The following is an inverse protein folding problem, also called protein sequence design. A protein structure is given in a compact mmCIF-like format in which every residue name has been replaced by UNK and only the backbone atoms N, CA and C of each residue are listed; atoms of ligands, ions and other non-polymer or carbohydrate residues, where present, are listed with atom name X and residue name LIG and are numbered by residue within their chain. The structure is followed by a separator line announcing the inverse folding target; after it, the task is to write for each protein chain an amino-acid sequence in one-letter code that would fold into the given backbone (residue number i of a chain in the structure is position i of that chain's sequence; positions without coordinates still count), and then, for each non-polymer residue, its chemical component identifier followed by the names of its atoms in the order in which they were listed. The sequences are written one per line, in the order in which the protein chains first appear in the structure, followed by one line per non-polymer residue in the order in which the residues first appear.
data_IF_440830417384
#
_entry.id   IF_440830417384
#
_cell.length_a   1.000
_cell.length_b   1.000
_cell.length_c   1.000
_cell.angle_alpha   90.00
_cell.angle_beta   90.00
_cell.angle_gamma   90.00
#
_symmetry.space_group_name_H-M   'P 1'
#
loop_
_entity.id
_entity.type
_entity.pdbx_description
1 polymer ?
#
# COMPACT_ATOMS: atom_id res chain seq x y z
N UNK A 1 -7.30 34.10 11.64
CA UNK A 1 -7.26 33.73 10.21
C UNK A 1 -6.17 32.74 9.67
N UNK A 2 -4.91 33.28 10.04
CA UNK A 2 -3.95 31.78 9.52
C UNK A 2 -4.78 30.02 9.43
N UNK A 3 -5.03 29.09 10.64
CA UNK A 3 -5.79 28.42 10.81
C UNK A 3 -6.71 27.71 9.68
N UNK A 4 -7.68 29.11 9.40
CA UNK A 4 -8.68 28.63 8.02
C UNK A 4 -7.66 28.93 6.69
N UNK A 5 -7.16 29.40 6.39
CA UNK A 5 -6.33 29.27 5.12
C UNK A 5 -5.63 27.83 5.31
N UNK A 6 -4.70 27.14 6.14
CA UNK A 6 -4.67 25.61 6.17
C UNK A 6 -5.59 24.72 6.15
N UNK A 7 -6.48 24.72 6.62
CA UNK A 7 -7.70 23.99 6.34
C UNK A 7 -8.25 23.94 4.78
N UNK A 8 -8.37 24.97 4.48
CA UNK A 8 -8.55 24.89 2.86
C UNK A 8 -7.36 24.83 1.98
N UNK A 9 -6.33 25.09 2.01
CA UNK A 9 -5.23 24.39 1.28
C UNK A 9 -5.12 22.48 1.17
N UNK A 10 -5.23 21.95 3.00
CA UNK A 10 -5.49 20.87 2.81
C UNK A 10 -6.58 20.15 2.27
N UNK A 11 -7.69 21.01 2.40
CA UNK A 11 -8.73 20.57 1.35
C UNK A 11 -8.88 20.17 0.04
N UNK A 12 -8.40 21.22 -1.07
CA UNK A 12 -7.34 21.28 -2.25
C UNK A 12 -6.88 20.15 -2.59
N UNK A 13 -6.10 19.56 -1.58
CA UNK A 13 -4.81 18.80 -1.89
C UNK A 13 -5.28 17.72 -1.90
N UNK A 14 -6.27 17.22 -1.09
CA UNK A 14 -6.53 15.52 -1.18
C UNK A 14 -7.82 15.89 -2.16
N UNK A 15 -8.84 16.40 -2.87
CA UNK A 15 -9.43 16.53 -3.60
C UNK A 15 -9.03 16.37 -5.49
N UNK A 16 -7.83 16.70 -5.45
CA UNK A 16 -6.94 16.86 -7.33
C UNK A 16 -6.02 15.17 -6.33
N UNK A 17 -6.30 13.92 -5.61
CA UNK A 17 -5.58 13.33 -6.04
C UNK A 17 -6.41 12.03 -6.26
N UNK A 18 -7.61 12.45 -6.35
CA UNK A 18 -9.09 11.47 -6.58
C UNK A 18 -9.35 11.30 -8.37
N UNK A 19 -8.15 11.76 -9.35
CA UNK A 19 -8.22 11.89 -10.80
C UNK A 19 -7.64 10.76 -11.37
N UNK A 20 -7.78 9.85 -10.56
CA UNK A 20 -6.68 8.53 -11.14
C UNK A 20 -7.90 7.75 -12.24
N UNK A 21 -7.11 7.15 -13.19
CA UNK A 21 -8.47 5.86 -14.06
C UNK A 21 -7.92 4.74 -12.94
N UNK A 22 -9.16 3.76 -12.89
CA UNK A 22 -7.77 2.95 -11.73
C UNK A 22 -8.03 1.39 -12.81
N UNK A 23 -6.61 1.35 -12.89
CA UNK A 23 -6.31 -0.01 -13.14
C UNK A 23 -6.05 -1.06 -12.14
N UNK A 24 -7.06 -1.83 -11.97
CA UNK A 24 -6.85 -2.94 -11.20
C UNK A 24 -5.51 -3.63 -11.82
N UNK A 25 -4.34 -4.23 -10.83
CA UNK A 25 -3.02 -5.16 -11.47
C UNK A 25 -3.39 -5.63 -9.71
N UNK A 26 -3.58 -7.08 -10.03
CA UNK A 26 -3.52 -8.08 -9.19
C UNK A 26 -2.24 -8.49 -8.67
N UNK A 27 -1.85 -7.80 -7.03
CA UNK A 27 -0.60 -8.28 -6.05
C UNK A 27 -0.70 -9.46 -5.01
N UNK A 28 0.14 -9.72 -4.69
CA UNK A 28 0.18 -10.56 -3.06
C UNK A 28 -0.70 -10.01 -2.05
N UNK A 29 -1.65 -10.47 -1.27
CA UNK A 29 -2.16 -9.39 -0.28
C UNK A 29 -1.69 -9.41 1.01
N UNK A 30 -0.94 -8.07 1.30
CA UNK A 30 -0.83 -7.78 2.41
C UNK A 30 -1.21 -7.24 3.52
N UNK A 31 -1.34 -8.59 4.60
CA UNK A 31 -2.10 -8.80 6.00
C UNK A 31 -0.67 -8.92 6.71
N UNK A 32 0.08 -7.79 7.23
CA UNK A 32 1.27 -7.55 8.19
C UNK A 32 0.56 -7.54 9.47
N UNK A 33 0.20 -8.69 10.16
CA UNK A 33 -0.19 -8.80 11.62
C UNK A 33 0.72 -7.91 12.40
N UNK A 34 0.45 -7.01 12.47
CA UNK A 34 1.44 -6.17 13.40
C UNK A 34 0.38 -6.10 15.16
N UNK A 35 1.53 -6.09 15.96
CA UNK A 35 1.21 -6.40 17.57
C UNK A 35 1.67 -5.50 18.63
N UNK A 36 3.09 -4.78 18.21
CA UNK A 36 3.48 -3.56 18.90
C UNK A 36 3.87 -2.29 18.23
N UNK A 37 4.04 -1.19 18.94
CA UNK A 37 4.48 -0.10 18.09
C UNK A 37 6.18 -0.11 18.02
N UNK A 38 6.45 0.41 16.85
CA UNK A 38 7.76 -0.60 16.29
C UNK A 38 8.22 -1.47 15.72
N UNK A 39 6.83 -2.55 15.86
CA UNK A 39 7.19 -3.43 14.73
C UNK A 39 7.50 -3.31 13.23
N UNK A 40 7.97 -3.94 12.78
CA UNK A 40 8.44 -3.87 11.24
C UNK A 40 7.88 -4.80 10.75
N UNK A 41 7.27 -5.47 9.64
CA UNK A 41 6.95 -6.39 8.56
C UNK A 41 7.80 -5.96 7.70
N UNK A 42 8.77 -6.91 6.70
CA UNK A 42 8.87 -6.67 5.65
C UNK A 42 9.18 -8.22 4.67
N UNK A 43 8.50 -8.16 3.56
CA UNK A 43 8.11 -9.88 2.71
C UNK A 43 8.77 -9.33 1.45
N UNK A 44 8.98 -9.89 0.94
CA UNK A 44 9.57 -9.98 -0.82
C UNK A 44 9.16 -11.21 -1.43
N UNK A 45 7.69 -10.78 -2.41
CA UNK A 45 7.34 -12.24 -3.12
C UNK A 45 7.39 -11.96 -4.39
N UNK A 46 8.43 -13.33 -4.76
CA UNK A 46 8.64 -13.45 -6.64
C UNK A 46 7.34 -14.92 -7.07
N UNK A 47 6.94 -14.87 -8.29
CA UNK A 47 6.95 -15.76 -8.70
C UNK A 47 6.27 -15.36 -10.28
N UNK A 48 5.42 -16.01 -11.06
CA UNK A 48 5.48 -15.78 -12.39
C UNK A 48 4.66 -14.02 -12.68
N UNK A 49 3.61 -13.93 -11.87
CA UNK A 49 3.23 -12.63 -11.98
C UNK A 49 4.05 -11.44 -11.77
N UNK A 50 5.42 -11.53 -11.20
CA UNK A 50 6.60 -10.46 -11.19
C UNK A 50 7.23 -10.53 -9.19
N UNK A 51 7.47 -9.49 -9.30
CA UNK A 51 8.47 -9.04 -7.79
C UNK A 51 7.51 -8.33 -6.97
N UNK A 52 7.24 -8.37 -6.24
CA UNK A 52 6.76 -7.66 -5.38
C UNK A 52 6.71 -7.61 -3.89
N UNK A 53 7.69 -6.46 -3.67
CA UNK A 53 8.34 -5.90 -1.93
C UNK A 53 7.01 -5.31 -1.47
N UNK A 54 7.09 -5.49 -0.17
CA UNK A 54 5.33 -5.27 0.87
C UNK A 54 6.64 -5.08 2.36
N UNK A 55 5.90 -3.87 2.72
CA UNK A 55 6.65 -3.30 4.05
C UNK A 55 5.43 -3.17 4.91
N UNK A 56 5.46 -3.29 6.08
CA UNK A 56 4.69 -2.27 7.17
C UNK A 56 5.50 -2.07 8.25
N UNK A 57 4.62 -1.28 8.63
CA UNK A 57 5.32 -0.36 10.62
C UNK A 57 4.13 0.23 11.29
N UNK A 58 4.15 -0.64 12.30
CA UNK A 58 3.80 0.37 13.42
C UNK A 58 3.77 1.54 13.85
N UNK A 59 3.40 2.35 13.53
CA UNK A 59 3.68 4.09 14.25
C UNK A 59 3.30 3.93 15.52
N UNK A 60 2.38 3.72 15.71
CA UNK A 60 1.42 3.59 16.71
C UNK A 60 0.98 2.22 17.51
N UNK A 61 0.61 1.87 18.58
CA UNK A 61 -0.36 1.01 19.65
C UNK A 61 -1.18 0.61 18.71
N UNK A 62 -1.76 1.24 18.00
CA UNK A 62 -2.80 0.99 16.85
C UNK A 62 -2.86 1.34 15.50
N UNK A 63 -1.76 2.14 15.35
CA UNK A 63 -1.88 2.80 14.08
C UNK A 63 -0.70 1.99 13.53
N UNK A 64 -0.84 1.54 12.14
CA UNK A 64 0.25 1.08 11.37
C UNK A 64 0.22 1.76 9.92
N UNK A 65 1.29 1.99 9.14
CA UNK A 65 1.21 1.93 7.91
C UNK A 65 1.53 0.99 6.91
N UNK A 66 1.29 0.98 5.30
CA UNK A 66 1.89 -0.30 4.54
C UNK A 66 2.09 0.48 3.68
N UNK A 67 3.53 -0.19 3.24
CA UNK A 67 3.84 0.06 1.28
C UNK A 67 4.03 -1.26 0.43
N UNK A 68 3.14 -1.25 -0.83
CA UNK A 68 3.30 -2.28 -1.40
C UNK A 68 4.36 -1.41 -2.64
N UNK A 69 4.77 -2.54 -3.75
CA UNK A 69 5.13 -2.61 -4.70
C UNK A 69 5.44 -3.56 -5.38
N UNK A 70 4.73 -3.30 -6.61
CA UNK A 70 4.49 -4.70 -7.40
C UNK A 70 5.29 -4.81 -8.77
N UNK A 71 5.96 -4.92 -9.79
CA UNK A 71 6.73 -4.68 -10.68
C UNK A 71 7.10 -6.00 -11.75
N UNK A 72 6.20 -6.69 -12.88
CA UNK A 72 6.38 -7.54 -13.90
C UNK A 72 6.56 -6.82 -14.97
N UNK A 73 7.71 -7.71 -15.65
CA UNK A 73 8.17 -8.07 -16.46
C UNK A 73 8.18 -8.75 -17.49
N UNK A 74 7.30 -9.15 -18.09
CA UNK A 74 6.88 -10.46 -18.68
C UNK A 74 7.79 -9.63 -20.42
N UNK A 75 8.41 -10.85 -20.37
CA UNK A 75 9.61 -10.48 -21.93
C UNK A 75 8.77 -11.46 -23.03
N UNK A 76 7.43 -11.54 -23.62
CA UNK A 76 6.89 -12.56 -24.75
C UNK A 76 8.54 -12.22 -25.86
N UNK A 77 8.50 -13.00 -25.93
CA UNK A 77 9.62 -13.04 -27.53
C UNK A 77 8.32 -13.11 -28.61
N UNK A 78 7.41 -12.58 -28.75
CA UNK A 78 6.21 -12.90 -29.55
C UNK A 78 5.48 -11.60 -30.53
N UNK A 79 6.34 -10.30 -29.78
CA UNK A 79 5.80 -9.21 -30.15
C UNK A 79 4.17 -8.63 -30.00
N UNK A 80 3.15 -8.89 -29.17
CA UNK A 80 2.19 -8.49 -30.01
C UNK A 80 1.44 -8.12 -28.08
N UNK A 81 1.65 -8.26 -26.42
CA UNK A 81 1.39 -8.07 -25.89
C UNK A 81 2.24 -7.33 -24.59
N UNK A 82 2.74 -6.27 -24.23
CA UNK A 82 3.89 -6.04 -23.36
C UNK A 82 2.80 -5.69 -22.13
N UNK A 83 2.69 -6.96 -21.27
CA UNK A 83 2.32 -6.54 -20.06
C UNK A 83 3.09 -6.43 -18.95
N UNK A 84 4.10 -5.34 -19.47
CA UNK A 84 4.81 -4.61 -18.12
C UNK A 84 3.91 -3.69 -17.48
N UNK A 85 3.99 -4.13 -16.03
CA UNK A 85 3.46 -3.64 -14.78
C UNK A 85 4.56 -2.76 -14.20
N UNK A 86 4.32 -1.72 -13.35
CA UNK A 86 4.69 -1.33 -11.89
C UNK A 86 3.28 -0.46 -11.11
N UNK A 87 3.49 -0.75 -9.97
CA UNK A 87 3.11 -0.01 -9.17
C UNK A 87 3.21 0.10 -7.76
N UNK A 88 2.73 1.27 -7.02
CA UNK A 88 3.17 1.55 -5.69
C UNK A 88 1.81 2.06 -4.98
N UNK A 89 1.71 1.41 -4.23
CA UNK A 89 1.00 1.85 -2.84
C UNK A 89 0.78 1.60 -1.44
N UNK A 90 0.67 2.93 -1.00
CA UNK A 90 0.46 2.93 0.19
C UNK A 90 -0.33 3.30 0.85
N UNK A 91 -0.34 2.94 2.10
CA UNK A 91 -2.14 2.54 3.15
C UNK A 91 -1.66 3.21 4.32
N UNK A 92 -2.79 3.03 5.19
CA UNK A 92 -2.83 3.22 6.46
C UNK A 92 -3.82 2.63 7.49
N UNK A 93 -3.86 2.11 8.63
CA UNK A 93 -4.96 1.43 9.13
C UNK A 93 -4.51 1.26 10.29
N UNK A 94 -6.06 0.62 11.28
CA UNK A 94 -6.35 0.37 12.37
C UNK A 94 -5.57 -0.93 12.96
N UNK A 95 -5.08 -0.98 13.87
CA UNK A 95 -4.81 -2.41 14.66
C UNK A 95 -5.12 -2.77 15.64
N UNK A 96 -5.30 -3.73 16.24
CA UNK A 96 -5.75 -3.92 17.75
C UNK A 96 -5.21 -5.43 18.35
N UNK A 97 -4.63 -5.79 19.53
CA UNK A 97 -4.02 -6.92 19.72
C UNK A 97 -4.91 -7.37 20.53
N UNK A 98 -5.66 -8.47 20.14
CA UNK A 98 -6.89 -9.24 21.35
C UNK A 98 -6.18 -9.96 21.98
N UNK A 99 -5.44 -10.75 22.14
CA UNK A 99 -4.36 -11.23 22.90
C UNK A 99 -3.19 -11.41 22.13
N UNK A 100 -2.19 -11.71 23.28
CA UNK A 100 -0.69 -12.36 22.71
C UNK A 100 0.08 -12.87 21.54
N UNK A 101 -1.37 -13.60 20.74
CA UNK A 101 -0.73 -14.23 19.70
C UNK A 101 -2.05 -13.75 18.27
N UNK A 102 -3.17 -12.98 18.60
CA UNK A 102 -3.31 -12.59 17.63
C UNK A 102 -3.55 -11.10 17.26
N UNK A 103 -3.77 -10.81 16.22
CA UNK A 103 -3.85 -9.39 15.66
C UNK A 103 -5.08 -8.76 14.45
N UNK A 104 -5.61 -8.41 14.67
CA UNK A 104 -6.73 -7.17 14.58
C UNK A 104 -6.86 -6.30 12.91
N UNK A 105 -6.34 -5.88 12.36
CA UNK A 105 -5.96 -5.16 11.33
C UNK A 105 -6.73 -4.85 10.06
N UNK A 106 -7.09 -3.81 10.39
CA UNK A 106 -8.07 -3.33 9.37
C UNK A 106 -7.41 -1.60 8.17
N UNK A 107 -6.75 -2.37 7.22
CA UNK A 107 -5.82 -1.13 6.68
C UNK A 107 -6.31 -0.98 4.72
N UNK A 108 -6.34 0.50 5.09
CA UNK A 108 -7.07 0.89 3.72
C UNK A 108 -5.41 1.23 2.60
N UNK A 109 -5.33 1.30 1.30
CA UNK A 109 -4.02 1.62 0.77
C UNK A 109 -5.05 2.07 -0.84
N UNK A 110 -4.16 2.50 -1.15
CA UNK A 110 -3.80 3.53 -2.12
C UNK A 110 -3.03 3.48 -3.21
N UNK A 111 -3.36 2.40 -4.42
CA UNK A 111 -2.07 2.29 -5.47
C UNK A 111 -2.15 3.36 -6.85
N UNK A 112 -0.63 4.28 -6.88
CA UNK A 112 -0.66 4.84 -8.09
C UNK A 112 0.39 3.75 -9.04
N UNK A 113 -0.38 3.49 -10.10
CA UNK A 113 0.20 2.50 -11.53
C UNK A 113 0.87 3.47 -12.53
N UNK A 114 2.06 2.86 -13.16
CA UNK A 114 2.82 3.98 -14.06
C UNK A 114 2.75 2.94 -14.57
#
# INVERSE_FOLDING_TARGET
MRKVKYICLLSSIIIIHQACSPKYVPNVINVPLLSKKGEVHATVNGGISGFDPQVAVAVSNHIGVIANGSFANEIQNNGKDFHKHSFAEIGAGYFDTIQKNCCTNFIVDTGMVN
#
